data_IF_090019469949
#
_entry.id   IF_090019469949
#
_cell.length_a   1.000
_cell.length_b   1.000
_cell.length_c   1.000
_cell.angle_alpha   90.00
_cell.angle_beta   90.00
_cell.angle_gamma   90.00
#
_symmetry.space_group_name_H-M   'P 1'
#
loop_
_entity.id
_entity.type
_entity.pdbx_description
1 polymer ?
#
# COMPACT_ATOMS: atom_id res chain seq x y z
N UNK A 1 -8.78 -21.51 14.24
CA UNK A 1 -8.26 -23.00 14.01
C UNK A 1 -6.99 -22.19 12.74
N UNK A 2 -5.63 -22.51 13.39
CA UNK A 2 -4.43 -22.36 12.36
C UNK A 2 -3.92 -23.35 11.96
N UNK A 3 -4.19 -23.22 10.72
CA UNK A 3 -3.96 -24.92 9.48
C UNK A 3 -2.46 -24.39 9.48
N UNK A 4 -1.40 -24.99 10.19
CA UNK A 4 -0.08 -25.19 9.21
C UNK A 4 0.25 -26.34 10.15
N UNK A 5 -0.01 -27.67 9.39
CA UNK A 5 0.91 -28.54 10.06
C UNK A 5 2.24 -28.66 9.60
N UNK A 6 2.96 -28.17 9.93
CA UNK A 6 4.64 -28.19 10.29
C UNK A 6 5.13 -29.59 10.44
N UNK A 7 5.55 -30.68 9.34
CA UNK A 7 6.04 -31.56 9.45
C UNK A 7 6.95 -31.49 8.46
N UNK A 8 8.44 -32.29 9.06
CA UNK A 8 9.77 -31.82 8.62
C UNK A 8 9.96 -32.30 6.89
N UNK A 9 9.17 -33.50 6.87
CA UNK A 9 8.88 -34.02 5.23
C UNK A 9 7.98 -33.53 4.80
N UNK A 10 6.40 -33.02 4.98
CA UNK A 10 5.73 -32.90 4.26
C UNK A 10 5.33 -31.10 3.89
N UNK A 11 6.78 -30.18 4.25
CA UNK A 11 6.47 -28.98 4.42
C UNK A 11 6.81 -28.33 2.92
N UNK A 12 6.12 -27.74 2.22
CA UNK A 12 6.36 -27.32 0.57
C UNK A 12 6.97 -26.00 1.02
N UNK A 13 7.80 -25.62 0.03
CA UNK A 13 8.46 -23.85 0.34
C UNK A 13 8.76 -23.44 -1.35
N UNK A 14 8.02 -21.99 -1.25
CA UNK A 14 8.18 -21.62 -2.81
C UNK A 14 9.49 -21.51 -2.56
N UNK A 15 9.89 -21.54 -3.96
CA UNK A 15 11.06 -21.49 -4.24
C UNK A 15 11.43 -20.39 -5.83
N UNK A 16 12.26 -19.69 -5.87
CA UNK A 16 12.90 -19.03 -7.19
C UNK A 16 14.21 -19.30 -7.51
N UNK A 17 14.62 -19.48 -8.70
CA UNK A 17 16.32 -20.97 -8.71
C UNK A 17 16.72 -21.25 -8.21
N UNK A 18 16.28 -22.29 -7.31
CA UNK A 18 16.41 -23.10 -5.62
C UNK A 18 16.63 -22.29 -4.84
N UNK A 19 16.57 -21.11 -4.44
CA UNK A 19 16.06 -20.61 -3.11
C UNK A 19 14.63 -20.30 -3.17
N UNK A 20 15.08 -20.28 -1.60
CA UNK A 20 13.43 -19.94 -0.51
C UNK A 20 12.99 -18.13 -1.08
N UNK A 21 11.87 -17.83 -1.46
CA UNK A 21 11.33 -16.59 -1.86
C UNK A 21 11.10 -15.95 -0.06
N UNK A 22 11.39 -14.64 -0.54
CA UNK A 22 10.37 -13.97 0.69
C UNK A 22 8.88 -14.23 0.40
N UNK A 23 8.00 -14.77 0.60
CA UNK A 23 6.98 -14.81 0.72
C UNK A 23 5.78 -13.48 1.03
N UNK A 24 5.59 -12.78 0.41
CA UNK A 24 4.88 -11.60 0.54
C UNK A 24 3.30 -11.71 0.67
N UNK A 25 2.31 -11.33 1.49
CA UNK A 25 1.52 -11.45 1.34
C UNK A 25 0.64 -10.46 2.00
N UNK A 26 -0.93 -9.78 1.86
CA UNK A 26 -1.45 -9.29 1.83
C UNK A 26 -3.08 -9.26 1.66
N UNK A 27 -4.06 -8.58 2.78
CA UNK A 27 -5.46 -8.65 2.68
C UNK A 27 -6.23 -8.72 1.38
N UNK A 28 -5.71 -7.28 0.55
CA UNK A 28 -6.91 -6.94 -0.30
C UNK A 28 -5.62 -5.97 -1.63
N UNK A 29 -6.21 -6.09 -2.74
CA UNK A 29 -5.10 -5.41 -3.68
C UNK A 29 -6.01 -4.50 -4.32
N UNK A 30 -5.42 -3.44 -4.20
CA UNK A 30 -6.68 -2.16 -4.92
C UNK A 30 -7.09 -2.67 -7.25
N UNK A 31 -7.09 -3.93 -7.06
CA UNK A 31 -7.37 -4.69 -8.69
C UNK A 31 -5.95 -5.37 -9.35
N UNK A 32 -4.73 -5.25 -8.73
CA UNK A 32 -3.78 -5.79 -8.67
C UNK A 32 -2.82 -5.84 -7.83
N UNK A 33 -2.24 -6.51 -7.94
CA UNK A 33 -0.31 -7.10 -7.02
C UNK A 33 0.33 -5.58 -7.00
N UNK A 34 1.13 -5.26 -5.96
CA UNK A 34 2.40 -4.07 -6.40
C UNK A 34 3.86 -4.86 -6.20
N UNK A 35 4.61 -4.79 -7.54
CA UNK A 35 6.25 -4.94 -7.33
C UNK A 35 7.13 -4.62 -6.06
N UNK A 36 7.89 -5.21 -5.31
CA UNK A 36 8.52 -4.84 -4.07
C UNK A 36 9.44 -3.88 -4.61
N UNK A 37 9.64 -3.20 -6.06
CA UNK A 37 10.60 -2.04 -6.34
C UNK A 37 9.16 -0.90 -5.59
N UNK A 38 8.34 -1.04 -6.41
CA UNK A 38 7.10 0.18 -6.17
C UNK A 38 7.23 0.37 -4.62
N UNK A 39 6.78 -1.15 -3.59
CA UNK A 39 6.53 -0.98 -2.82
C UNK A 39 7.79 -0.41 -1.84
N UNK A 40 8.67 -1.13 -1.80
CA UNK A 40 9.92 -1.16 -0.99
C UNK A 40 11.14 -0.72 -1.90
N UNK A 41 11.14 -0.33 -3.48
CA UNK A 41 12.79 0.22 -3.59
C UNK A 41 13.56 -1.16 -4.52
N UNK A 42 13.08 -2.45 -3.99
CA UNK A 42 14.19 -3.50 -4.33
C UNK A 42 13.24 -4.09 -4.89
N UNK A 43 13.31 -4.49 -6.30
CA UNK A 43 13.00 -5.49 -7.13
C UNK A 43 13.46 -6.78 -7.09
N UNK A 44 12.29 -8.10 -7.69
CA UNK A 44 12.89 -9.16 -7.35
C UNK A 44 12.40 -9.99 -8.91
N UNK A 45 12.74 -10.89 -8.82
CA UNK A 45 12.40 -12.30 -10.41
C UNK A 45 11.18 -12.69 -10.07
N UNK A 46 10.64 -12.64 -8.95
CA UNK A 46 9.24 -13.14 -8.50
C UNK A 46 8.11 -12.81 -7.73
N UNK A 47 7.85 -10.74 -7.50
CA UNK A 47 6.84 -10.31 -7.19
C UNK A 47 6.90 -8.92 -8.47
N UNK A 48 5.97 -9.33 -9.70
CA UNK A 48 5.82 -8.82 -10.49
C UNK A 48 3.89 -9.00 -10.20
N UNK A 49 3.68 -7.30 -10.54
CA UNK A 49 2.19 -7.12 -10.87
C UNK A 49 1.60 -8.16 -11.73
N UNK A 50 0.57 -8.20 -11.13
CA UNK A 50 -1.06 -9.30 -11.83
C UNK A 50 -1.95 -8.86 -11.27
N UNK A 51 -2.79 -8.74 -11.94
CA UNK A 51 -4.36 -8.39 -11.91
C UNK A 51 -5.38 -8.89 -10.74
N UNK A 52 -5.81 -8.87 -10.26
CA UNK A 52 -6.51 -9.33 -9.24
C UNK A 52 -7.75 -8.72 -9.56
N UNK A 53 -9.03 -9.08 -9.77
CA UNK A 53 -10.06 -8.43 -10.09
C UNK A 53 -11.29 -8.46 -8.76
N UNK A 54 -10.39 -10.16 -8.32
CA UNK A 54 -11.34 -10.61 -6.85
C UNK A 54 -11.40 -9.57 -5.75
N UNK A 55 -10.30 -8.75 -6.10
CA UNK A 55 -10.13 -7.48 -4.98
C UNK A 55 -11.29 -6.62 -5.21
N UNK A 56 -11.43 -6.25 -6.22
CA UNK A 56 -12.66 -5.56 -6.68
C UNK A 56 -14.02 -5.51 -6.19
N UNK A 57 -14.64 -6.74 -6.45
CA UNK A 57 -15.25 -7.60 -6.31
C UNK A 57 -15.98 -7.29 -4.61
N UNK A 58 -17.45 -6.46 -4.70
CA UNK A 58 -17.43 -6.44 -3.04
C UNK A 58 -18.23 -7.65 -2.17
N UNK A 59 -18.90 -8.28 -3.17
CA UNK A 59 -19.04 -9.93 -2.95
C UNK A 59 -17.90 -10.84 -2.07
N UNK A 60 -17.09 -10.42 -2.65
CA UNK A 60 -15.53 -11.61 -2.42
C UNK A 60 -14.68 -10.57 -1.32
N UNK A 61 -14.58 -9.20 -1.14
CA UNK A 61 -14.20 -8.36 -0.30
C UNK A 61 -15.28 -7.82 -0.12
N UNK A 62 -15.70 -8.27 0.71
CA UNK A 62 -16.45 -6.88 0.94
C UNK A 62 -16.15 -5.33 2.09
N UNK A 63 -14.93 -5.98 3.21
CA UNK A 63 -14.36 -4.79 3.65
C UNK A 63 -13.41 -4.10 2.58
N UNK A 64 -12.63 -4.19 2.20
CA UNK A 64 -11.67 -3.62 1.60
C UNK A 64 -11.56 -3.41 -0.29
N UNK A 65 -13.03 -4.19 -0.93
CA UNK A 65 -13.26 -3.60 -2.43
C UNK A 65 -13.33 -1.40 -2.44
N UNK A 66 -14.13 -1.77 -1.54
CA UNK A 66 -14.03 0.44 -1.36
C UNK A 66 -14.25 0.49 0.42
N UNK A 67 -13.67 1.28 0.86
CA UNK A 67 -13.53 1.98 1.93
C UNK A 67 -13.54 3.50 2.30
N UNK A 68 -13.94 4.14 3.86
CA UNK A 68 -13.27 5.19 3.59
C UNK A 68 -12.79 5.44 4.89
N UNK A 69 -12.16 6.50 5.14
CA UNK A 69 -10.83 6.67 6.30
C UNK A 69 -11.14 8.29 6.42
N UNK A 70 -10.64 8.89 7.67
CA UNK A 70 -10.50 9.70 7.86
C UNK A 70 -9.10 10.28 8.73
N UNK A 71 -8.54 11.57 8.25
CA UNK A 71 -7.11 11.23 9.22
C UNK A 71 -7.54 12.85 10.18
N UNK A 72 -7.47 13.33 11.11
CA UNK A 72 -7.20 14.52 11.46
C UNK A 72 -6.01 15.53 10.98
N UNK A 73 -6.34 16.86 11.13
CA UNK A 73 -5.72 17.35 10.44
C UNK A 73 -3.66 17.62 11.48
N UNK A 74 -3.77 17.17 12.74
CA UNK A 74 -2.46 17.09 13.22
C UNK A 74 -2.32 16.10 12.86
N UNK A 75 -2.70 14.66 12.99
CA UNK A 75 -1.94 13.74 12.33
C UNK A 75 -1.62 13.98 10.59
N UNK A 76 -2.09 14.37 9.98
CA UNK A 76 -2.11 14.81 8.65
C UNK A 76 -0.35 15.88 8.56
N UNK A 77 -1.02 16.85 9.24
CA UNK A 77 0.97 17.82 9.60
C UNK A 77 1.74 17.27 10.14
N UNK A 78 1.51 16.11 10.84
CA UNK A 78 2.86 15.29 11.31
C UNK A 78 3.14 14.44 10.26
N UNK A 79 2.38 13.71 9.97
CA UNK A 79 2.85 12.71 8.55
C UNK A 79 3.66 13.63 7.81
N UNK A 80 3.98 15.10 7.31
CA UNK A 80 4.56 15.28 6.31
C UNK A 80 5.84 16.33 7.24
N UNK A 81 5.64 16.19 8.47
CA UNK A 81 6.56 17.11 9.15
C UNK A 81 6.34 18.36 8.84
N UNK A 82 5.68 19.08 9.27
CA UNK A 82 5.16 20.52 8.25
C UNK A 82 3.67 20.74 9.29
N UNK A 83 3.96 22.24 9.83
CA UNK A 83 3.04 22.92 10.99
C UNK A 83 2.23 23.03 10.60
N UNK A 84 1.25 23.01 9.77
CA UNK A 84 0.07 22.74 8.83
C UNK A 84 0.05 22.08 7.45
N UNK A 85 -1.31 21.58 6.94
CA UNK A 85 -1.52 21.11 5.78
C UNK A 85 -2.72 21.44 5.00
N UNK A 86 -2.22 22.90 4.35
CA UNK A 86 -3.84 23.49 3.44
C UNK A 86 -4.29 22.63 2.47
N UNK A 87 -3.38 21.94 1.54
CA UNK A 87 -3.41 20.98 0.58
C UNK A 87 -2.66 19.81 0.03
N UNK A 88 -3.74 18.69 0.00
CA UNK A 88 -2.67 17.71 -0.63
C UNK A 88 -3.16 17.38 -1.90
N UNK A 89 -1.93 16.73 -2.58
CA UNK A 89 -2.45 16.27 -4.02
C UNK A 89 -1.57 14.76 -3.87
N UNK A 90 -1.80 13.99 -4.91
CA UNK A 90 -1.71 12.76 -5.27
C UNK A 90 -0.41 12.95 -6.56
N UNK A 91 0.54 12.72 -6.36
CA UNK A 91 1.56 13.33 -7.23
C UNK A 91 1.65 12.48 -8.56
N UNK A 92 1.35 10.79 -7.78
CA UNK A 92 2.09 9.93 -9.23
C UNK A 92 1.35 8.87 -8.53
N UNK A 93 1.02 7.32 -9.50
CA UNK A 93 0.30 6.15 -8.62
C UNK A 93 1.60 5.35 -9.61
N UNK A 94 1.64 4.09 -9.47
CA UNK A 94 2.30 2.94 -10.12
C UNK A 94 0.89 2.19 -10.97
N UNK A 95 1.73 1.59 -12.22
CA UNK A 95 0.74 0.79 -13.11
C UNK A 95 -0.88 -0.23 -12.46
N UNK A 96 -0.35 -0.61 -10.81
CA UNK A 96 -1.36 -1.06 -9.77
C UNK A 96 -2.31 -0.21 -9.47
N UNK A 97 -2.04 1.08 -10.00
CA UNK A 97 -2.84 1.97 -9.17
C UNK A 97 -2.68 2.92 -7.49
N UNK A 98 -1.57 2.06 -7.13
CA UNK A 98 -1.30 2.53 -5.80
C UNK A 98 -0.32 4.02 -5.81
N UNK A 99 -0.39 4.60 -5.24
CA UNK A 99 -0.21 6.10 -5.06
C UNK A 99 1.11 6.02 -4.31
N UNK A 100 2.08 6.34 -5.11
CA UNK A 100 3.23 6.36 -5.25
C UNK A 100 4.42 7.33 -4.12
N UNK A 101 3.66 8.48 -4.80
CA UNK A 101 3.90 10.10 -4.07
C UNK A 101 2.73 10.85 -3.89
N UNK A 102 2.53 11.37 -2.69
CA UNK A 102 1.55 12.46 -2.28
C UNK A 102 2.19 14.07 -1.77
N UNK A 103 2.08 15.20 -2.14
CA UNK A 103 2.87 16.12 -1.81
C UNK A 103 1.21 16.77 -0.80
N UNK A 104 2.33 17.42 0.37
CA UNK A 104 1.58 18.38 1.18
C UNK A 104 2.16 19.68 0.94
N UNK A 105 1.14 20.78 1.17
CA UNK A 105 1.59 22.02 1.19
C UNK A 105 0.97 22.69 2.33
N UNK A 106 2.06 23.83 3.03
CA UNK A 106 1.65 24.57 4.39
C UNK A 106 1.11 25.63 3.57
N UNK A 107 0.55 26.56 5.15
CA UNK A 107 -0.20 27.78 4.70
C UNK A 107 0.96 28.90 4.34
N UNK A 108 2.33 28.21 4.73
CA UNK A 108 3.40 29.31 4.53
C UNK A 108 4.28 29.04 3.15
N UNK A 109 3.35 28.49 2.39
CA UNK A 109 3.93 27.89 1.16
C UNK A 109 4.68 26.66 0.94
N UNK A 110 5.38 26.19 2.39
CA UNK A 110 6.24 25.15 2.33
C UNK A 110 5.71 23.79 1.86
N UNK A 111 6.61 23.07 0.96
CA UNK A 111 6.60 21.45 0.69
C UNK A 111 6.58 20.49 0.83
N UNK A 112 6.35 19.83 1.14
CA UNK A 112 6.92 18.28 1.30
C UNK A 112 6.40 16.94 0.66
N UNK A 113 7.23 16.31 -0.20
CA UNK A 113 6.82 15.14 -0.76
C UNK A 113 6.63 13.75 0.08
N UNK A 114 5.80 13.22 0.23
CA UNK A 114 6.21 11.58 0.98
C UNK A 114 5.74 10.69 -0.02
N UNK A 115 6.34 9.68 0.41
CA UNK A 115 5.48 8.27 -0.63
C UNK A 115 4.41 7.71 0.20
N UNK A 116 3.97 7.08 -0.68
CA UNK A 116 2.19 6.78 -0.63
C UNK A 116 2.05 5.90 0.66
N UNK A 117 3.14 5.03 0.96
CA UNK A 117 3.04 3.92 1.98
C UNK A 117 3.70 4.83 2.91
N UNK A 118 4.31 5.37 3.25
CA UNK A 118 4.70 5.86 4.05
C UNK A 118 3.56 7.37 4.73
N UNK A 119 3.07 7.65 3.92
CA UNK A 119 1.74 8.31 4.14
C UNK A 119 0.84 7.69 4.88
N UNK A 120 0.65 6.71 3.82
CA UNK A 120 -0.69 5.32 4.94
C UNK A 120 -0.33 5.09 5.97
N UNK A 121 0.55 4.75 6.65
CA UNK A 121 1.14 4.20 7.78
C UNK A 121 0.91 5.28 9.03
N UNK A 122 1.73 6.50 8.51
CA UNK A 122 1.71 7.61 9.05
C UNK A 122 0.08 8.18 9.51
N UNK A 123 -0.57 8.21 8.39
CA UNK A 123 -1.98 8.58 8.66
C UNK A 123 -2.97 7.41 9.37
N UNK A 124 -2.69 6.68 9.20
CA UNK A 124 -3.19 5.26 9.70
C UNK A 124 -4.50 4.50 8.73
N UNK A 125 -4.34 4.95 7.35
CA UNK A 125 -5.23 4.90 6.43
C UNK A 125 -4.79 3.17 5.95
N UNK A 126 -6.12 2.26 5.70
CA UNK A 126 -6.14 0.79 4.96
C UNK A 126 -4.76 0.59 3.88
N UNK A 127 -4.46 1.04 3.17
CA UNK A 127 -3.70 1.15 2.14
C UNK A 127 -3.05 2.24 1.47
N UNK A 128 -2.51 2.10 0.47
CA UNK A 128 -1.97 3.28 -0.65
C UNK A 128 -2.68 3.29 -1.86
N UNK A 129 -4.09 2.45 -1.92
CA UNK A 129 -5.01 2.30 -2.93
C UNK A 129 -5.97 3.74 -2.22
N UNK A 130 -5.79 4.60 -2.75
CA UNK A 130 -6.83 6.12 -2.05
C UNK A 130 -7.04 6.80 -2.88
N UNK A 131 -7.88 7.77 -3.20
CA UNK A 131 -7.93 8.82 -3.15
C UNK A 131 -8.45 9.89 -2.30
N UNK A 132 -8.09 11.25 -2.22
CA UNK A 132 -8.48 12.25 -1.81
C UNK A 132 -10.10 12.70 -1.68
N UNK A 133 -10.73 12.90 -0.49
CA UNK A 133 -12.05 13.25 -0.55
C UNK A 133 -12.24 14.70 -0.82
N UNK A 134 -13.37 14.91 -1.67
CA UNK A 134 -13.37 16.55 -1.95
C UNK A 134 -14.17 17.48 -0.56
#
# INVERSE_FOLDING_TARGET
>A
MIRTNLDTTTSLAILAKGKPIQAYFFSSSGGATQTTADAWGQATSYTQSVADPAGLNPKINPRFASWKANATQELVSQAFLLPDVVSLEVISRNSAGAVTYIKGTSRNGSTKLLRGDTFRSRVKIPSPYFQLAN
#
